data_IF_325427253521
#
_entry.id   IF_325427253521
#
_cell.length_a   1.000
_cell.length_b   1.000
_cell.length_c   1.000
_cell.angle_alpha   90.00
_cell.angle_beta   90.00
_cell.angle_gamma   90.00
#
_symmetry.space_group_name_H-M   'P 1'
#
loop_
_entity.id
_entity.type
_entity.pdbx_description
1 polymer ?
#
# COMPACT_ATOMS: atom_id res chain seq x y z
N UNK A 1 -20.31 8.73 3.07
CA UNK A 1 -18.54 8.50 3.11
C UNK A 1 -17.73 9.51 4.35
N UNK A 2 -18.07 11.12 4.34
CA UNK A 2 -16.83 11.62 5.26
C UNK A 2 -17.11 11.26 6.75
N UNK A 3 -18.25 10.77 7.36
CA UNK A 3 -18.67 10.16 8.54
C UNK A 3 -17.51 9.21 9.15
N UNK A 4 -17.51 7.91 7.99
CA UNK A 4 -16.41 6.93 7.96
C UNK A 4 -15.14 7.14 8.21
N UNK A 5 -14.93 8.26 6.88
CA UNK A 5 -13.70 8.76 7.11
C UNK A 5 -12.86 9.49 8.28
N UNK A 6 -13.92 10.52 8.96
CA UNK A 6 -13.52 10.69 10.21
C UNK A 6 -13.50 10.00 11.29
N UNK A 7 -14.07 8.78 11.18
CA UNK A 7 -13.96 7.70 12.21
C UNK A 7 -12.81 6.92 11.82
N UNK A 8 -12.09 6.30 11.19
CA UNK A 8 -11.13 6.06 10.49
C UNK A 8 -9.71 6.89 11.15
N UNK A 9 -9.66 7.71 10.85
CA UNK A 9 -8.99 9.09 11.14
C UNK A 9 -8.68 9.01 12.59
N UNK A 10 -9.59 9.46 13.26
CA UNK A 10 -9.96 9.19 14.61
C UNK A 10 -9.21 8.03 15.47
N UNK A 11 -9.96 6.73 14.92
CA UNK A 11 -9.09 5.25 15.25
C UNK A 11 -8.00 5.48 14.86
N UNK A 12 -7.38 6.08 14.12
CA UNK A 12 -6.04 5.41 13.10
C UNK A 12 -5.01 6.88 14.02
N UNK A 13 -5.48 7.99 14.52
CA UNK A 13 -4.82 8.96 15.37
C UNK A 13 -3.67 8.68 16.80
N UNK A 14 -4.34 7.50 17.36
CA UNK A 14 -3.83 7.39 18.23
C UNK A 14 -2.53 6.52 17.74
N UNK A 15 -2.71 5.86 17.15
CA UNK A 15 -1.58 4.40 16.27
C UNK A 15 -0.90 5.33 15.49
N UNK A 16 -0.93 6.40 15.09
CA UNK A 16 0.14 7.26 14.42
C UNK A 16 0.79 8.17 15.56
N UNK A 17 0.48 8.66 16.17
CA UNK A 17 0.92 9.46 17.60
C UNK A 17 1.98 8.27 17.63
N UNK A 18 1.72 7.54 18.18
CA UNK A 18 3.10 6.06 18.93
C UNK A 18 4.05 6.01 17.76
N UNK A 19 3.48 5.72 16.38
CA UNK A 19 4.46 5.98 15.76
C UNK A 19 5.38 6.92 15.20
N UNK A 20 4.84 8.31 15.60
CA UNK A 20 5.43 9.27 15.01
C UNK A 20 7.36 9.34 15.34
N UNK A 21 7.44 9.26 16.79
CA UNK A 21 8.83 9.58 17.53
C UNK A 21 9.17 8.23 17.05
N UNK A 22 9.25 7.23 16.63
CA UNK A 22 9.71 6.18 16.00
C UNK A 22 10.13 6.73 14.67
N UNK A 23 9.58 7.10 13.91
CA UNK A 23 9.87 7.31 12.47
C UNK A 23 10.70 9.11 12.64
N UNK A 24 10.40 9.21 13.31
CA UNK A 24 11.93 10.51 13.68
C UNK A 24 13.01 10.18 13.87
N UNK A 25 13.13 9.10 14.97
CA UNK A 25 14.52 8.50 15.22
C UNK A 25 14.85 7.53 14.12
N UNK A 26 14.26 7.09 13.34
CA UNK A 26 14.79 5.98 12.39
C UNK A 26 15.26 6.76 11.57
N UNK A 27 14.25 8.12 11.22
CA UNK A 27 15.01 8.98 10.08
C UNK A 27 15.56 9.77 10.39
N UNK A 28 16.45 10.11 11.36
CA UNK A 28 17.58 10.68 11.74
C UNK A 28 18.93 9.82 11.72
N UNK A 29 18.60 8.04 12.03
CA UNK A 29 19.45 7.60 12.35
C UNK A 29 20.15 6.78 10.67
N UNK A 30 18.86 6.20 10.27
CA UNK A 30 19.15 5.64 8.96
C UNK A 30 18.02 6.27 7.80
N UNK A 31 17.98 7.03 7.41
CA UNK A 31 16.85 7.84 6.42
C UNK A 31 16.77 7.08 5.51
N UNK A 32 17.47 6.08 4.87
CA UNK A 32 16.86 5.06 3.63
C UNK A 32 15.78 3.76 4.42
N UNK A 33 16.22 3.59 5.77
CA UNK A 33 15.09 2.71 6.38
C UNK A 33 13.56 3.34 6.69
N UNK A 34 13.63 4.90 6.20
CA UNK A 34 12.20 5.45 6.53
C UNK A 34 11.26 4.87 5.21
N UNK A 35 11.51 4.28 4.41
CA UNK A 35 10.92 4.02 3.16
C UNK A 35 9.94 2.81 3.31
N UNK A 36 10.86 1.31 3.94
CA UNK A 36 10.24 0.83 4.97
C UNK A 36 9.48 0.56 6.45
N UNK A 37 9.50 1.88 6.98
CA UNK A 37 8.49 2.47 8.34
C UNK A 37 6.98 2.37 7.83
N UNK A 38 7.81 3.69 6.49
CA UNK A 38 5.81 3.85 6.18
C UNK A 38 5.08 2.61 5.44
N UNK A 39 5.83 2.02 4.98
CA UNK A 39 4.91 1.14 4.52
C UNK A 39 4.92 -0.22 5.51
N UNK A 40 5.42 -0.24 6.48
CA UNK A 40 5.03 -1.41 7.71
C UNK A 40 4.15 -0.43 8.88
N UNK A 41 3.84 1.14 8.51
CA UNK A 41 3.47 1.72 9.39
C UNK A 41 1.31 1.47 8.98
N UNK A 42 1.42 1.71 7.01
CA UNK A 42 0.54 1.33 6.47
C UNK A 42 -0.20 -0.09 6.61
N UNK A 43 0.52 -0.82 6.45
CA UNK A 43 -0.23 -2.29 6.39
C UNK A 43 -0.35 -2.20 7.86
N UNK A 44 -0.16 -2.20 9.26
CA UNK A 44 -0.35 -2.23 10.38
C UNK A 44 -1.77 -1.05 10.75
N UNK A 45 -1.67 0.26 9.85
CA UNK A 45 -2.85 1.03 10.15
C UNK A 45 -4.08 0.43 9.89
N UNK A 46 -3.45 -0.19 8.47
CA UNK A 46 -5.11 -0.87 7.81
C UNK A 46 -5.39 -2.16 8.45
N UNK A 47 -4.65 -2.99 8.89
CA UNK A 47 -4.85 -3.96 9.47
C UNK A 47 -5.52 -4.02 10.85
N UNK A 48 -5.09 -2.97 11.61
CA UNK A 48 -5.93 -2.73 12.72
C UNK A 48 -6.96 -2.10 12.85
N UNK A 49 -7.62 -1.08 11.38
CA UNK A 49 -9.11 -0.48 11.51
C UNK A 49 -9.85 -1.56 10.49
N UNK A 50 -9.05 -2.17 10.08
CA UNK A 50 -9.74 -3.90 9.75
C UNK A 50 -10.72 -4.87 10.86
N UNK A 51 -9.77 -5.03 11.89
CA UNK A 51 -9.73 -5.38 13.06
C UNK A 51 -11.19 -4.62 13.96
N UNK A 52 -10.95 -3.84 14.36
CA UNK A 52 -11.86 -2.95 14.71
C UNK A 52 -13.09 -2.73 14.15
N UNK A 53 -13.05 -2.71 12.99
CA UNK A 53 -14.37 -3.22 12.16
C UNK A 53 -15.08 -4.25 12.47
N UNK A 54 -14.32 -5.41 12.18
CA UNK A 54 -14.70 -6.66 12.63
C UNK A 54 -15.40 -7.22 14.11
N UNK A 55 -14.52 -6.75 14.99
CA UNK A 55 -14.87 -6.56 16.62
C UNK A 55 -16.10 -5.62 16.58
N UNK A 56 -16.08 -4.58 15.93
CA UNK A 56 -17.39 -3.83 15.99
C UNK A 56 -18.84 -4.42 15.19
N UNK A 57 -18.84 -5.35 14.08
CA UNK A 57 -19.59 -6.01 13.23
C UNK A 57 -20.09 -4.70 12.73
N UNK A 58 -19.05 -3.54 12.50
CA UNK A 58 -19.72 -2.74 11.64
C UNK A 58 -19.78 -2.48 10.41
N UNK A 59 -19.54 -3.48 9.77
CA UNK A 59 -20.04 -3.71 8.27
C UNK A 59 -21.62 -4.37 8.20
N UNK A 60 -22.09 -5.20 9.44
CA UNK A 60 -22.97 -5.54 9.62
C UNK A 60 -24.54 -4.37 9.54
N UNK A 61 -23.95 -3.23 10.52
CA UNK A 61 -24.71 -2.32 10.56
C UNK A 61 -24.23 -0.87 9.38
N UNK A 62 -23.45 -1.31 8.75
CA UNK A 62 -22.98 -0.08 7.63
C UNK A 62 -24.08 -0.16 6.69
N UNK A 63 -24.63 -1.78 6.54
CA UNK A 63 -25.25 -2.01 5.00
C UNK A 63 -27.01 -2.26 5.88
N UNK A 64 -27.40 -1.51 6.50
CA UNK A 64 -28.65 -1.27 7.16
C UNK A 64 -28.29 0.16 6.88
N UNK A 65 -26.93 0.99 6.88
CA UNK A 65 -27.10 2.44 6.30
C UNK A 65 -27.27 2.52 4.73
N UNK A 66 -27.71 3.55 4.11
CA UNK A 66 -27.70 3.92 2.49
C UNK A 66 -25.84 4.48 2.34
N UNK A 67 -25.34 3.30 2.40
CA UNK A 67 -23.79 3.26 2.67
C UNK A 67 -23.28 2.21 0.76
N UNK A 68 -22.92 3.25 -0.05
CA UNK A 68 -22.51 2.22 -1.21
C UNK A 68 -21.29 1.21 -0.90
N UNK A 69 -21.04 0.08 -1.46
CA UNK A 69 -20.24 -0.69 -1.66
C UNK A 69 -19.60 -0.25 -1.48
N UNK A 70 -18.83 0.76 -2.90
CA UNK A 70 -17.86 1.08 -3.30
C UNK A 70 -17.47 2.12 -2.54
N UNK A 71 -18.27 2.98 -1.74
CA UNK A 71 -17.95 3.91 -0.64
C UNK A 71 -17.05 2.90 0.49
N UNK A 72 -17.17 2.22 0.80
CA UNK A 72 -16.71 1.37 2.00
C UNK A 72 -15.41 0.99 1.70
N UNK A 73 -15.42 0.49 0.26
CA UNK A 73 -13.66 0.30 -0.29
C UNK A 73 -13.07 1.76 -0.11
N UNK A 74 -13.66 2.35 -0.95
CA UNK A 74 -12.85 3.45 -1.38
C UNK A 74 -12.36 4.32 0.24
N UNK A 75 -13.41 4.46 1.31
CA UNK A 75 -13.34 5.09 2.81
C UNK A 75 -11.67 4.23 3.22
N UNK A 76 -11.43 2.85 2.95
CA UNK A 76 -10.46 2.00 3.65
C UNK A 76 -9.27 1.94 2.80
N UNK A 77 -9.20 1.98 1.11
CA UNK A 77 -8.30 2.63 0.61
C UNK A 77 -7.54 4.37 0.72
N UNK A 78 -8.35 5.07 0.94
CA UNK A 78 -7.77 6.44 0.97
C UNK A 78 -6.78 6.52 2.08
N UNK A 79 -6.91 6.43 3.03
CA UNK A 79 -5.48 6.44 4.42
C UNK A 79 -4.35 5.95 3.70
N UNK A 80 -4.03 4.68 3.40
CA UNK A 80 -3.02 4.26 2.54
C UNK A 80 -2.51 5.16 1.62
N UNK A 81 -3.69 5.50 0.85
CA UNK A 81 -3.31 6.61 -0.50
C UNK A 81 -2.72 8.16 0.50
N UNK A 82 -3.30 8.65 1.35
CA UNK A 82 -2.18 9.58 1.96
C UNK A 82 -1.03 9.45 2.84
N UNK A 83 -1.41 7.83 2.83
CA UNK A 83 -0.15 7.34 4.17
C UNK A 83 1.24 7.22 2.84
N UNK A 84 0.85 7.04 1.90
CA UNK A 84 1.97 6.72 0.18
C UNK A 84 2.25 7.85 0.19
N UNK A 85 1.68 8.96 -0.43
CA UNK A 85 1.91 10.44 -0.72
C UNK A 85 2.92 11.04 0.31
N UNK A 86 2.81 11.26 1.41
CA UNK A 86 3.63 11.69 2.74
C UNK A 86 4.61 10.80 2.69
N UNK A 87 4.94 9.45 2.86
CA UNK A 87 6.04 8.54 2.75
C UNK A 87 7.08 9.17 1.25
N UNK A 88 6.26 9.24 -0.04
CA UNK A 88 6.84 9.61 -1.01
C UNK A 88 7.68 11.18 -0.79
N UNK A 89 6.60 11.45 -0.92
CA UNK A 89 7.49 13.66 -0.71
C UNK A 89 8.34 13.54 0.90
N UNK A 90 8.41 12.57 1.72
CA UNK A 90 9.23 12.13 2.53
C UNK A 90 10.40 11.89 2.17
N UNK A 91 10.87 10.79 1.27
CA UNK A 91 11.61 10.09 0.78
C UNK A 91 12.49 10.98 -0.51
N UNK A 92 11.80 11.76 -0.94
CA UNK A 92 12.03 12.91 -2.07
C UNK A 92 12.63 13.54 -1.31
N UNK A 93 12.38 14.18 0.33
CA UNK A 93 13.08 15.03 0.70
C UNK A 93 14.73 14.80 0.85
N UNK A 94 14.28 13.39 1.70
CA UNK A 94 15.40 12.40 2.44
C UNK A 94 16.52 12.70 1.26
N UNK A 95 16.23 11.99 -0.24
CA UNK A 95 16.83 11.83 -1.07
C UNK A 95 17.67 13.11 -1.70
N UNK A 96 17.13 14.21 -1.37
CA UNK A 96 17.72 15.66 -1.98
C UNK A 96 18.87 15.99 -0.80
N UNK A 97 18.22 16.00 0.41
CA UNK A 97 19.08 16.43 1.76
C UNK A 97 20.11 15.68 2.02
N UNK A 98 20.27 14.77 2.13
CA UNK A 98 21.02 13.51 3.08
C UNK A 98 21.76 12.82 1.81
N UNK A 99 21.12 12.35 0.59
CA UNK A 99 22.00 11.84 -0.32
C UNK A 99 22.72 12.31 -1.68
N UNK A 100 22.58 13.93 -1.75
CA UNK A 100 22.59 14.99 -2.52
C UNK A 100 22.37 14.18 -4.03
N UNK A 101 21.33 12.95 -4.57
CA UNK A 101 20.76 12.65 -5.71
C UNK A 101 20.61 13.80 -6.30
N UNK A 102 20.71 13.38 -7.52
CA UNK A 102 20.00 14.02 -8.70
C UNK A 102 18.55 14.08 -8.82
N UNK A 103 17.99 15.09 -9.27
CA UNK A 103 16.19 15.55 -8.93
C UNK A 103 15.70 14.07 -9.34
N UNK A 104 16.25 13.91 -10.72
CA UNK A 104 15.15 12.39 -11.11
C UNK A 104 15.72 11.26 -10.50
N UNK A 105 16.14 11.14 -9.54
CA UNK A 105 16.80 9.62 -9.28
C UNK A 105 15.81 9.68 -7.96
N UNK A 106 15.61 10.94 -6.68
CA UNK A 106 14.96 11.09 -5.79
C UNK A 106 14.18 11.18 -5.82
N UNK A 107 13.17 11.17 -7.19
CA UNK A 107 11.83 10.88 -7.88
C UNK A 107 11.48 9.97 -8.19
N UNK A 108 12.24 8.87 -8.63
CA UNK A 108 11.98 7.80 -8.92
C UNK A 108 12.14 6.77 -7.51
N UNK A 109 12.87 7.05 -6.47
CA UNK A 109 12.44 6.39 -4.95
C UNK A 109 11.44 6.81 -4.40
N UNK A 110 10.67 8.07 -4.58
CA UNK A 110 10.11 8.70 -4.33
C UNK A 110 8.51 7.84 -4.34
N UNK A 111 8.47 7.69 -5.71
CA UNK A 111 7.58 6.88 -6.78
C UNK A 111 7.24 5.43 -6.32
N UNK A 112 8.67 4.83 -6.44
CA UNK A 112 8.93 3.49 -6.11
C UNK A 112 8.37 3.08 -4.64
N UNK A 113 8.44 4.34 -3.58
CA UNK A 113 8.24 3.85 -2.35
C UNK A 113 6.62 4.25 -2.08
N UNK A 114 6.16 5.38 -3.10
CA UNK A 114 4.37 5.27 -2.87
C UNK A 114 4.11 4.31 -3.41
N UNK A 115 4.12 3.67 -4.59
CA UNK A 115 3.55 2.59 -5.15
C UNK A 115 3.70 1.36 -4.98
N UNK A 116 5.06 1.02 -3.81
CA UNK A 116 4.83 -0.26 -2.72
C UNK A 116 4.23 0.00 -1.40
N UNK A 117 4.04 1.40 -1.21
CA UNK A 117 3.05 1.63 0.47
C UNK A 117 1.51 1.41 -0.44
N UNK A 118 1.31 1.53 -1.40
CA UNK A 118 -0.22 1.71 -2.24
C UNK A 118 -0.63 -0.17 -2.52
N UNK A 119 0.17 -0.38 -3.11
CA UNK A 119 -0.02 -1.41 -3.51
C UNK A 119 0.01 -2.66 -2.46
N UNK A 120 0.85 -2.94 -1.47
CA UNK A 120 0.92 -3.82 -0.77
C UNK A 120 -0.59 -3.31 0.62
N UNK A 121 -0.57 -2.46 0.55
CA UNK A 121 -1.92 -2.17 1.81
C UNK A 121 -2.89 -2.15 1.18
N UNK A 122 -3.22 -2.40 -0.86
CA UNK A 122 -4.27 -2.62 -1.49
C UNK A 122 -4.87 -4.15 -1.57
N UNK A 123 -3.38 -5.04 -1.43
CA UNK A 123 -3.46 -6.47 -1.09
C UNK A 123 -3.99 -7.01 0.11
N UNK A 124 -3.34 -6.57 1.15
CA UNK A 124 -3.54 -6.49 2.43
C UNK A 124 -5.41 -6.54 2.48
N UNK A 125 -5.73 -5.25 2.14
CA UNK A 125 -7.30 -4.99 2.19
C UNK A 125 -7.88 -6.02 1.50
N UNK A 126 -7.50 -6.24 0.17
CA UNK A 126 -8.13 -7.35 -0.20
C UNK A 126 -8.21 -8.81 -0.04
N UNK A 127 -7.00 -9.21 0.69
CA UNK A 127 -7.25 -10.39 1.48
C UNK A 127 -7.91 -10.27 2.66
N UNK A 128 -7.90 -9.36 3.46
CA UNK A 128 -8.84 -8.61 5.02
C UNK A 128 -10.41 -9.23 4.47
N UNK A 129 -10.58 -8.46 3.17
CA UNK A 129 -12.31 -8.11 2.91
C UNK A 129 -13.04 -9.98 2.42
N UNK A 130 -11.82 -11.07 1.82
CA UNK A 130 -12.23 -12.17 1.28
C UNK A 130 -12.28 -13.29 2.33
N UNK A 131 -11.10 -13.15 3.09
CA UNK A 131 -11.07 -14.33 4.42
C UNK A 131 -11.10 -13.50 5.80
N UNK A 132 -11.92 -12.75 5.94
CA UNK A 132 -11.92 -12.47 7.63
C UNK A 132 -10.33 -11.63 8.04
N UNK A 133 -10.47 -11.25 9.44
CA UNK A 133 -8.99 -10.80 10.07
C UNK A 133 -8.10 -11.50 10.69
N UNK A 134 -8.36 -13.11 10.81
CA UNK A 134 -7.22 -13.84 10.94
C UNK A 134 -7.28 -14.56 9.76
N UNK A 135 -7.91 -15.20 9.23
CA UNK A 135 -7.54 -16.24 7.65
C UNK A 135 -6.89 -15.35 6.49
N UNK A 136 -7.18 -13.80 6.87
CA UNK A 136 -7.12 -12.98 5.51
C UNK A 136 -5.07 -12.29 5.60
N UNK A 137 -5.10 -12.49 7.33
CA UNK A 137 -3.50 -12.36 7.30
C UNK A 137 -2.79 -13.40 7.28
N UNK A 138 -3.29 -14.54 7.24
CA UNK A 138 -2.31 -16.17 6.66
C UNK A 138 -2.68 -15.99 5.09
N UNK A 139 -3.48 -15.48 4.60
CA UNK A 139 -3.89 -15.45 3.17
C UNK A 139 -2.95 -14.75 2.44
N UNK A 140 -2.67 -13.35 3.26
CA UNK A 140 -1.24 -12.30 2.64
C UNK A 140 -0.43 -12.92 2.58
N UNK A 141 0.01 -13.93 3.66
CA UNK A 141 1.91 -14.06 4.03
C UNK A 141 1.67 -15.15 2.87
N UNK A 142 0.33 -16.50 2.10
CA UNK A 142 0.67 -16.63 1.44
C UNK A 142 0.86 -15.79 -0.17
N UNK A 143 -0.04 -15.10 -0.32
CA UNK A 143 -0.02 -14.40 -1.51
C UNK A 143 1.67 -13.32 -1.76
N UNK A 144 2.13 -12.98 -0.59
CA UNK A 144 3.36 -12.52 -0.26
C UNK A 144 4.35 -13.49 -0.89
N UNK A 145 4.22 -14.60 -0.40
CA UNK A 145 5.04 -16.25 -0.76
C UNK A 145 5.34 -16.10 -2.22
N UNK A 146 4.09 -16.30 -2.57
CA UNK A 146 3.85 -16.70 -3.57
C UNK A 146 4.20 -15.73 -5.10
N UNK A 147 4.00 -14.23 -4.85
CA UNK A 147 4.65 -13.21 -5.50
C UNK A 147 5.74 -13.38 -5.61
N UNK A 148 6.76 -13.36 -4.41
CA UNK A 148 8.79 -13.61 -4.35
C UNK A 148 8.50 -15.09 -5.48
N UNK A 149 7.69 -16.14 -4.71
CA UNK A 149 8.25 -17.33 -5.35
C UNK A 149 8.31 -17.19 -7.22
N UNK A 150 7.24 -15.71 -7.97
CA UNK A 150 6.72 -16.21 -8.78
C UNK A 150 8.23 -14.82 -9.60
N UNK A 151 8.50 -14.15 -8.65
CA UNK A 151 9.52 -13.45 -9.61
C UNK A 151 10.86 -13.77 -9.68
N UNK A 152 11.28 -15.01 -8.26
CA UNK A 152 12.31 -15.85 -8.42
C UNK A 152 12.89 -16.74 -9.46
N UNK A 153 11.04 -17.25 -9.64
CA UNK A 153 10.74 -18.06 -10.64
C UNK A 153 10.80 -17.46 -12.60
N UNK A 154 10.21 -16.37 -12.08
CA UNK A 154 10.66 -15.44 -13.46
C UNK A 154 11.63 -14.68 -13.46
N UNK A 155 12.70 -14.53 -12.90
CA UNK A 155 14.19 -14.33 -12.84
C UNK A 155 14.78 -15.73 -13.23
N UNK A 156 14.73 -16.80 -12.90
CA UNK A 156 15.63 -18.06 -13.40
C UNK A 156 15.31 -18.46 -14.35
N UNK A 157 13.79 -18.22 -14.88
CA UNK A 157 13.62 -18.37 -16.27
C UNK A 157 13.64 -17.77 -17.45
N UNK A 158 13.97 -16.14 -17.17
CA UNK A 158 14.26 -14.91 -17.86
C UNK A 158 15.76 -15.49 -19.08
N UNK A 159 15.80 -15.65 -20.16
CA UNK A 159 16.76 -16.62 -20.86
C UNK A 159 17.85 -14.89 -20.68
N UNK A 160 17.77 -13.79 -20.92
CA UNK A 160 18.18 -13.31 -20.75
C UNK A 160 17.84 -11.66 -19.57
N UNK A 161 18.47 -11.23 -18.74
CA UNK A 161 17.81 -10.56 -17.47
C UNK A 161 18.77 -8.98 -17.74
N UNK A 162 19.91 -9.80 -18.35
CA UNK A 162 20.29 -8.41 -18.95
C UNK A 162 19.99 -7.86 -19.95
N UNK A 163 18.95 -8.31 -20.78
CA UNK A 163 18.75 -7.22 -21.80
C UNK A 163 17.36 -6.94 -21.46
N UNK A 164 16.62 -6.77 -20.33
CA UNK A 164 15.66 -6.65 -19.97
C UNK A 164 16.31 -5.27 -18.73
N UNK A 165 16.77 -5.26 -18.09
CA UNK A 165 17.66 -4.18 -17.30
C UNK A 165 18.50 -3.75 -18.24
N UNK A 166 19.19 -4.15 -19.08
CA UNK A 166 19.50 -3.00 -20.26
C UNK A 166 18.39 -1.83 -21.21
N UNK A 167 17.73 -2.71 -21.48
CA UNK A 167 16.88 -1.65 -22.07
C UNK A 167 16.02 -0.91 -20.34
N UNK A 168 15.94 -1.11 -19.31
CA UNK A 168 15.57 -0.65 -18.29
C UNK A 168 16.07 0.64 -18.11
N UNK A 169 17.44 0.39 -18.36
CA UNK A 169 18.70 1.56 -18.08
C UNK A 169 18.88 2.21 -19.56
N UNK A 170 18.61 1.76 -20.65
CA UNK A 170 18.68 2.60 -21.67
C UNK A 170 17.70 4.02 -21.67
N UNK A 171 16.53 3.40 -20.87
CA UNK A 171 15.91 4.40 -20.61
C UNK A 171 15.79 6.03 -20.11
N UNK A 172 14.87 7.09 -20.37
CA UNK A 172 15.02 7.97 -19.51
C UNK A 172 14.57 8.00 -18.11
N UNK A 173 15.35 8.67 -17.36
CA UNK A 173 14.76 8.41 -15.66
C UNK A 173 13.30 8.91 -15.71
N UNK A 174 12.79 9.76 -15.94
CA UNK A 174 11.39 10.44 -16.19
C UNK A 174 10.39 9.45 -16.79
N UNK A 175 10.55 8.83 -17.77
CA UNK A 175 10.07 7.94 -18.56
C UNK A 175 9.90 6.23 -17.77
N UNK A 176 10.57 5.94 -16.96
CA UNK A 176 10.52 5.24 -16.11
C UNK A 176 9.89 5.44 -14.96
N UNK A 177 9.83 6.24 -14.48
CA UNK A 177 8.65 7.13 -13.36
C UNK A 177 7.42 6.80 -13.96
N UNK A 178 6.92 7.28 -15.13
CA UNK A 178 5.71 7.43 -15.98
C UNK A 178 5.26 6.18 -15.58
N UNK A 179 6.38 5.04 -15.96
CA UNK A 179 5.90 3.37 -16.44
C UNK A 179 5.67 2.62 -15.11
N UNK A 180 6.57 3.12 -14.32
CA UNK A 180 5.97 2.41 -12.57
C UNK A 180 4.48 2.80 -12.26
N UNK A 181 4.41 4.51 -12.73
CA UNK A 181 2.95 5.27 -12.38
C UNK A 181 1.59 4.12 -12.72
N UNK A 182 2.30 4.09 -14.40
CA UNK A 182 1.02 3.24 -14.70
C UNK A 182 0.29 2.26 -14.39
N UNK A 183 1.97 1.58 -14.27
CA UNK A 183 1.65 -0.27 -14.16
C UNK A 183 0.95 0.08 -12.69
N UNK A 184 2.14 0.61 -11.41
CA UNK A 184 1.06 0.98 -10.15
C UNK A 184 -0.14 1.16 -10.16
N UNK A 185 -0.48 2.11 -10.93
CA UNK A 185 -2.15 2.70 -10.72
C UNK A 185 -2.94 1.35 -11.19
N UNK A 186 -2.34 0.91 -12.32
CA UNK A 186 -3.57 -0.48 -13.07
C UNK A 186 -3.72 -1.45 -12.17
N UNK A 187 -2.34 -1.98 -11.46
CA UNK A 187 -2.25 -2.55 -10.81
C UNK A 187 -3.15 -2.48 -9.04
N UNK A 188 -3.09 -1.08 -8.65
CA UNK A 188 -4.27 -0.50 -7.48
C UNK A 188 -5.60 -0.76 -7.85
N UNK A 189 -6.25 -0.24 -9.46
CA UNK A 189 -7.41 -0.25 -9.56
C UNK A 189 -7.60 -1.76 -10.13
N UNK A 190 -6.81 -2.15 -10.15
CA UNK A 190 -6.99 -4.16 -10.37
C UNK A 190 -7.47 -5.09 -9.16
N UNK A 191 -6.57 -4.16 -7.74
CA UNK A 191 -7.14 -4.63 -6.44
C UNK A 191 -7.80 -3.99 -5.73
N UNK A 192 -8.56 -2.99 -6.40
CA UNK A 192 -9.94 -2.17 -6.05
C UNK A 192 -10.93 -3.00 -6.73
N UNK A 193 -11.05 -3.44 -7.99
CA UNK A 193 -12.06 -4.35 -8.12
C UNK A 193 -12.36 -5.17 -8.09
N UNK A 194 -11.26 -6.35 -7.91
CA UNK A 194 -11.21 -7.55 -7.32
C UNK A 194 -11.68 -7.18 -5.37
N UNK A 195 -11.20 -6.71 -4.99
CA UNK A 195 -11.98 -6.01 -3.67
C UNK A 195 -13.91 -6.21 -3.44
N UNK A 196 -14.15 -4.99 -4.95
CA UNK A 196 -15.33 -4.69 -4.60
C UNK A 196 -16.13 -6.19 -4.94
N UNK A 197 -15.24 -7.14 -6.18
CA UNK A 197 -16.17 -7.91 -6.36
C UNK A 197 -16.39 -9.56 -5.47
N UNK A 198 -15.25 -9.71 -4.78
CA UNK A 198 -15.30 -10.30 -3.60
C UNK A 198 -16.26 -10.08 -2.54
N UNK A 199 -16.40 -8.76 -1.97
CA UNK A 199 -17.52 -7.92 -1.25
C UNK A 199 -18.75 -8.71 -1.65
N UNK A 200 -19.09 -8.61 -2.90
CA UNK A 200 -20.68 -8.83 -3.40
C UNK A 200 -20.60 -10.54 -3.18
N UNK A 201 -19.42 -11.21 -3.56
CA UNK A 201 -19.95 -12.62 -3.55
C UNK A 201 -19.69 -13.28 -2.05
N UNK A 202 -19.57 -12.04 -1.14
CA UNK A 202 -19.47 -12.92 0.61
C UNK A 202 -20.94 -12.48 1.09
N UNK A 203 -21.97 -11.65 0.52
CA UNK A 203 -22.76 -11.27 1.11
C UNK A 203 -23.99 -12.22 0.29
N UNK A 204 -23.55 -13.02 -1.03
CA UNK A 204 -25.10 -13.75 -1.61
C UNK A 204 -24.79 -15.10 -0.72
N UNK A 205 -24.00 -15.29 0.55
CA UNK A 205 -23.89 -16.60 1.38
C UNK A 205 -24.48 -16.08 2.78
#
# INVERSE_FOLDING_TARGET
MFAILYRDILLMRKSLLLMLPILLFIGLSVPIAVSGVFLMISIILSSINFGYDEQSHFLRYGMSMPLGRRDYVLAKFLPSWILGVIGGLLMYALGRLYFLQSNDVSLLIGTAVFLLTVLFTAMLLTSLIRFGPEKGRIALLVMYFGLFGLFSLLGKTAKNPEQILGWLYAQSIPALVALFLVVGLGLTAICYFLSIRWMQMAMER
#
